data_IF_255037241376
#
_entry.id   IF_255037241376
#
_cell.length_a   1.000
_cell.length_b   1.000
_cell.length_c   1.000
_cell.angle_alpha   90.00
_cell.angle_beta   90.00
_cell.angle_gamma   90.00
#
_symmetry.space_group_name_H-M   'P 1'
#
loop_
_entity.id
_entity.type
_entity.pdbx_description
1 polymer ?
#
# COMPACT_ATOMS: atom_id res chain seq x y z
N UNK A 1 10.22 -24.32 -10.37
CA UNK A 1 10.11 -23.17 -9.53
C UNK A 1 11.84 -22.24 -9.62
N UNK A 2 12.78 -23.15 -9.36
CA UNK A 2 14.40 -22.77 -9.50
C UNK A 2 14.52 -22.65 -10.89
N UNK A 3 14.10 -23.36 -12.10
CA UNK A 3 14.34 -23.03 -13.32
C UNK A 3 13.16 -22.15 -14.10
N UNK A 4 11.91 -21.69 -12.79
CA UNK A 4 11.29 -20.32 -13.75
C UNK A 4 11.88 -19.19 -13.00
N UNK A 5 12.26 -19.11 -11.38
CA UNK A 5 12.28 -18.47 -11.30
C UNK A 5 14.06 -17.30 -12.01
N UNK A 6 15.30 -18.83 -12.77
CA UNK A 6 16.49 -18.06 -13.67
C UNK A 6 15.55 -17.75 -14.70
N UNK A 7 14.41 -18.47 -15.25
CA UNK A 7 13.91 -17.60 -16.65
C UNK A 7 13.05 -16.18 -16.86
N UNK A 8 13.04 -15.79 -15.29
CA UNK A 8 12.31 -14.60 -15.05
C UNK A 8 10.54 -14.93 -15.17
N UNK A 9 10.09 -15.74 -15.16
CA UNK A 9 8.82 -16.32 -15.29
C UNK A 9 8.21 -16.21 -14.02
N UNK A 10 8.37 -16.13 -13.17
CA UNK A 10 8.29 -15.51 -11.26
C UNK A 10 9.40 -14.83 -10.58
N UNK A 11 8.24 -14.17 -9.93
CA UNK A 11 9.17 -13.29 -9.17
C UNK A 11 8.83 -13.64 -7.39
N UNK A 12 10.21 -13.30 -6.85
CA UNK A 12 9.59 -13.56 -5.05
C UNK A 12 8.81 -12.93 -4.92
N UNK A 13 7.40 -13.27 -3.86
CA UNK A 13 6.79 -12.55 -3.43
C UNK A 13 7.34 -11.69 -2.62
N UNK A 14 8.02 -11.94 -1.53
CA UNK A 14 8.60 -11.03 -0.61
C UNK A 14 9.71 -10.18 -1.30
N UNK A 15 9.77 -10.09 -2.12
CA UNK A 15 10.32 -8.78 -2.95
C UNK A 15 9.51 -8.19 -4.01
N UNK A 16 8.09 -8.71 -4.32
CA UNK A 16 7.07 -7.66 -4.53
C UNK A 16 6.25 -7.30 -3.09
N UNK A 17 6.26 -7.57 -2.40
CA UNK A 17 5.82 -6.73 -0.80
C UNK A 17 6.53 -5.68 -0.54
N UNK A 18 8.29 -6.05 -0.77
CA UNK A 18 9.29 -4.85 -0.14
C UNK A 18 9.00 -3.96 -1.41
N UNK A 19 9.70 -4.22 -2.46
CA UNK A 19 8.96 -2.96 -3.64
C UNK A 19 7.95 -2.05 -3.22
N UNK A 20 6.57 -2.69 -3.37
CA UNK A 20 5.54 -1.79 -3.24
C UNK A 20 5.40 -1.28 -1.45
N UNK A 21 5.65 -1.49 -0.85
CA UNK A 21 5.94 -0.58 0.55
C UNK A 21 7.20 -0.18 0.86
N UNK A 22 7.97 -0.46 -0.26
CA UNK A 22 9.13 1.18 -0.64
C UNK A 22 8.35 2.76 -1.39
N UNK A 23 7.60 1.90 -2.27
CA UNK A 23 6.64 2.64 -2.99
C UNK A 23 5.46 3.52 -2.47
N UNK A 24 5.23 2.74 -1.47
CA UNK A 24 3.69 3.31 -0.08
C UNK A 24 4.80 4.03 0.51
N UNK A 25 5.72 3.87 1.00
CA UNK A 25 7.00 4.57 1.71
C UNK A 25 7.09 6.08 1.12
N UNK A 26 7.13 6.23 -0.53
CA UNK A 26 7.37 7.24 -0.86
C UNK A 26 5.97 8.23 -1.40
N UNK A 27 5.39 7.50 -1.75
CA UNK A 27 3.70 8.36 -2.06
C UNK A 27 3.73 8.98 -0.55
N UNK A 28 3.69 8.33 0.75
CA UNK A 28 3.33 8.54 1.94
C UNK A 28 4.27 10.12 2.19
N UNK A 29 5.52 9.70 2.10
CA UNK A 29 6.59 11.45 2.14
C UNK A 29 6.25 12.48 1.74
N UNK A 30 5.54 12.25 0.02
CA UNK A 30 4.85 13.41 -1.12
C UNK A 30 3.57 13.71 -0.89
N UNK A 31 3.02 12.98 -0.01
CA UNK A 31 1.99 13.36 1.03
C UNK A 31 1.97 13.86 1.72
N UNK A 32 2.84 14.25 3.19
CA UNK A 32 2.84 14.69 3.80
C UNK A 32 3.07 16.18 3.46
N UNK A 33 3.96 16.31 2.74
CA UNK A 33 4.32 17.59 2.13
C UNK A 33 3.48 18.62 1.32
N UNK A 34 2.15 17.75 1.21
CA UNK A 34 1.31 18.61 0.39
C UNK A 34 0.32 19.53 1.31
N UNK A 35 0.28 18.80 2.23
CA UNK A 35 -0.36 20.66 3.11
C UNK A 35 0.46 22.08 3.43
N UNK A 36 1.79 21.98 3.30
CA UNK A 36 2.84 22.97 2.94
C UNK A 36 2.60 23.45 1.82
N UNK A 37 2.30 22.80 0.92
CA UNK A 37 2.25 23.11 -0.59
C UNK A 37 1.02 24.19 -1.00
N UNK A 38 0.27 23.65 -0.32
CA UNK A 38 -0.99 24.20 -0.66
C UNK A 38 -1.18 25.37 0.00
N UNK A 39 -0.25 25.57 1.26
CA UNK A 39 -1.01 26.79 1.92
C UNK A 39 0.57 27.91 1.60
N UNK A 40 1.40 27.22 0.77
CA UNK A 40 2.31 28.53 0.24
C UNK A 40 1.77 28.90 -1.28
N UNK A 41 1.14 28.04 -1.77
CA UNK A 41 0.48 28.28 -3.27
C UNK A 41 -1.12 28.98 -2.79
N UNK A 42 -1.54 28.73 -1.90
CA UNK A 42 -2.60 29.49 -1.33
C UNK A 42 -2.94 30.54 0.09
N UNK A 43 -2.20 31.43 0.29
CA UNK A 43 -2.33 32.09 1.26
C UNK A 43 -3.68 32.33 1.43
N UNK A 44 -4.29 32.48 1.05
CA UNK A 44 -5.82 32.72 1.69
C UNK A 44 -6.61 31.64 2.31
N UNK A 45 -6.22 30.38 2.31
CA UNK A 45 -6.65 29.36 2.36
C UNK A 45 -7.49 29.39 4.32
N UNK A 46 -8.52 29.19 4.00
CA UNK A 46 -8.83 29.03 5.78
C UNK A 46 -8.10 28.02 6.75
N UNK A 47 -7.90 28.21 7.66
CA UNK A 47 -7.59 27.21 8.40
C UNK A 47 -8.42 25.86 8.89
N UNK A 48 -9.47 25.77 8.37
CA UNK A 48 -10.61 24.73 8.55
C UNK A 48 -10.58 24.07 7.35
N UNK A 49 -9.98 24.64 6.23
CA UNK A 49 -9.99 23.70 5.59
C UNK A 49 -8.66 22.68 5.22
N UNK A 50 -7.82 23.37 5.42
CA UNK A 50 -6.63 22.98 5.93
C UNK A 50 -6.42 21.39 6.81
N UNK A 51 -6.95 21.78 7.78
CA UNK A 51 -7.62 20.86 9.03
C UNK A 51 -7.91 19.67 8.20
N UNK A 52 -8.91 19.86 7.40
CA UNK A 52 -9.58 18.94 6.34
C UNK A 52 -8.61 17.97 5.68
N UNK A 53 -7.99 19.35 4.93
CA UNK A 53 -6.64 18.91 4.28
C UNK A 53 -5.48 17.58 5.16
N UNK A 54 -4.97 18.08 5.91
CA UNK A 54 -4.32 17.48 7.44
C UNK A 54 -4.61 15.84 7.71
N UNK A 55 -6.02 16.03 7.82
CA UNK A 55 -7.12 14.82 7.79
C UNK A 55 -7.03 14.02 7.01
N UNK A 56 -7.21 14.36 5.75
CA UNK A 56 -7.07 13.40 4.28
C UNK A 56 -5.95 12.66 4.00
N UNK A 57 -4.85 13.41 4.18
CA UNK A 57 -3.39 13.10 4.28
C UNK A 57 -2.86 12.01 5.02
N UNK A 58 -3.33 12.36 6.26
CA UNK A 58 -3.12 11.17 7.11
C UNK A 58 -3.94 10.05 6.76
N UNK A 59 -5.06 10.54 6.67
CA UNK A 59 -5.86 8.70 6.20
C UNK A 59 -5.15 7.93 4.83
N UNK A 60 -4.44 8.74 4.02
CA UNK A 60 -4.13 7.95 2.62
C UNK A 60 -2.17 7.69 3.52
N UNK A 61 -1.86 8.51 3.95
CA UNK A 61 -0.36 7.97 4.76
C UNK A 61 -0.69 6.84 5.78
N UNK A 62 -1.76 6.76 6.28
CA UNK A 62 -1.94 5.42 7.38
C UNK A 62 -2.00 4.33 6.21
N UNK A 63 -3.16 4.49 5.21
CA UNK A 63 -3.35 3.45 4.36
C UNK A 63 -2.02 2.61 3.42
N UNK A 64 -1.38 3.76 3.09
CA UNK A 64 0.28 3.44 2.54
C UNK A 64 0.88 2.33 3.37
N UNK A 65 1.13 3.11 4.92
CA UNK A 65 2.13 2.03 5.77
C UNK A 65 1.41 0.90 5.95
N UNK A 66 0.03 0.70 5.87
CA UNK A 66 -0.18 -0.73 6.20
C UNK A 66 -0.17 -1.78 4.31
N UNK A 67 -0.04 -1.03 3.51
CA UNK A 67 -0.16 -1.85 2.28
C UNK A 67 1.08 -3.24 2.32
N UNK A 68 1.89 -3.55 2.92
CA UNK A 68 2.79 -5.22 3.34
C UNK A 68 1.71 -5.76 3.88
N UNK A 69 0.55 -5.01 4.92
CA UNK A 69 0.37 -6.28 5.61
C UNK A 69 -0.98 -6.54 4.89
N UNK A 70 -1.81 -5.60 3.91
CA UNK A 70 -2.71 -5.75 2.87
C UNK A 70 -2.53 -6.49 1.68
N UNK A 71 -1.47 -6.77 1.46
CA UNK A 71 -1.34 -7.00 0.01
C UNK A 71 -1.52 -8.76 0.29
N UNK A 72 -0.95 -9.21 1.13
CA UNK A 72 -1.43 -11.14 1.56
C UNK A 72 -2.90 -11.07 1.36
N UNK A 73 -3.98 -10.13 2.25
CA UNK A 73 -5.01 -10.35 2.42
C UNK A 73 -6.47 -9.75 0.44
N UNK A 74 -5.33 -8.91 0.17
CA UNK A 74 -5.76 -8.64 -0.83
C UNK A 74 -5.70 -9.87 -2.05
N UNK A 75 -4.66 -10.48 -2.26
CA UNK A 75 -4.20 -11.92 -2.99
C UNK A 75 -5.26 -12.54 -2.26
N UNK A 76 -5.81 -13.14 -1.39
CA UNK A 76 -6.40 -14.07 -0.46
C UNK A 76 -7.78 -13.92 -1.33
N UNK A 77 -8.51 -12.35 -0.95
CA UNK A 77 -9.39 -12.24 -1.66
C UNK A 77 -9.69 -12.55 -3.35
N UNK A 78 -8.81 -11.95 -3.90
CA UNK A 78 -8.77 -12.19 -5.67
C UNK A 78 -8.66 -13.54 -6.01
N UNK A 79 -7.79 -14.27 -5.20
CA UNK A 79 -8.02 -15.82 -5.05
C UNK A 79 -9.15 -16.79 -4.91
N UNK A 80 -9.57 -15.73 -4.00
CA UNK A 80 -11.14 -16.76 -3.53
C UNK A 80 -12.29 -16.00 -4.85
N UNK A 81 -12.32 -14.55 -5.42
CA UNK A 81 -13.37 -14.24 -6.15
C UNK A 81 -12.59 -15.56 -8.04
N UNK A 82 -11.46 -15.54 -8.12
CA UNK A 82 -11.18 -15.60 -9.24
C UNK A 82 -11.15 -17.22 -9.63
N UNK A 83 -10.59 -17.70 -8.61
CA UNK A 83 -10.26 -19.50 -8.57
C UNK A 83 -11.56 -20.03 -7.91
N UNK A 84 -12.11 -19.56 -6.72
CA UNK A 84 -13.02 -20.52 -5.89
C UNK A 84 -12.62 -21.23 -5.03
N UNK A 85 -10.87 -21.08 -4.34
CA UNK A 85 -10.24 -21.41 -3.33
C UNK A 85 -8.93 -20.62 -3.09
N UNK A 86 -8.54 -20.44 -1.86
CA UNK A 86 -7.33 -19.89 -1.45
C UNK A 86 -6.51 -20.95 -0.75
N UNK A 87 -5.33 -21.27 -1.25
CA UNK A 87 -4.04 -22.03 -1.21
C UNK A 87 -4.13 -22.24 0.69
N UNK A 88 -3.81 -23.28 1.20
CA UNK A 88 -3.40 -22.76 2.73
C UNK A 88 -2.75 -22.63 2.90
N UNK A 89 -1.72 -22.45 1.90
CA UNK A 89 -0.05 -21.64 2.09
C UNK A 89 -0.06 -19.94 2.43
N UNK A 90 -1.47 -19.41 1.31
CA UNK A 90 -1.76 -18.09 1.17
C UNK A 90 -3.33 -17.71 2.24
N UNK A 91 -3.39 -18.52 3.29
CA UNK A 91 -4.29 -17.96 4.18
C UNK A 91 -3.53 -17.40 5.55
N UNK A 92 -3.86 -15.78 5.29
CA UNK A 92 -3.75 -14.93 6.11
C UNK A 92 -3.14 -15.37 7.99
N UNK A 93 -4.33 -15.80 8.40
CA UNK A 93 -4.01 -16.85 9.49
C UNK A 93 -3.61 -18.12 10.33
N UNK A 94 -3.12 -18.70 9.34
CA UNK A 94 -3.31 -20.09 9.55
C UNK A 94 -2.28 -20.59 10.68
N UNK A 95 -0.94 -19.70 11.07
CA UNK A 95 -0.25 -19.75 12.15
C UNK A 95 -0.27 -18.72 13.13
N UNK A 96 -1.81 -18.24 13.34
CA UNK A 96 -1.52 -17.58 14.89
C UNK A 96 -2.33 -18.01 15.64
#
# INVERSE_FOLDING_TARGET
LKNERERGDVIDTAFCIYVLSKLASQISSIMDSLPLAMTRKFPDMKPSMLDGLKKEVIRACNACAKLDENIPLMLSDYLMETAGNVPDKLQPNKDK
#
